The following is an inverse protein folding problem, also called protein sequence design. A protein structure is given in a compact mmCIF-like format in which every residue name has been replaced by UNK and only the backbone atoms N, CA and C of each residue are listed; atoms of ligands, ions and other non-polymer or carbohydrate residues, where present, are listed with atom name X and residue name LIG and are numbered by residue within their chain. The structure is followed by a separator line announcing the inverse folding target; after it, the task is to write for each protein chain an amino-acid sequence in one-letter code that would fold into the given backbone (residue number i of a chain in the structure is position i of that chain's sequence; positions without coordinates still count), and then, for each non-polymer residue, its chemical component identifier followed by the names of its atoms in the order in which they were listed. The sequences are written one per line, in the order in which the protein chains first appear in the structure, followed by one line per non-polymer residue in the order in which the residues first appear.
data_IF_600873628107
#
_entry.id   IF_600873628107
#
_cell.length_a   1.000
_cell.length_b   1.000
_cell.length_c   1.000
_cell.angle_alpha   90.00
_cell.angle_beta   90.00
_cell.angle_gamma   90.00
#
_symmetry.space_group_name_H-M   'P 1'
#
loop_
_entity.id
_entity.type
_entity.pdbx_description
1 polymer ?
#
# COMPACT_ATOMS: atom_id res chain seq x y z
N UNK A 1 -7.67 7.94 -17.21
CA UNK A 1 -7.78 8.61 -16.48
C UNK A 1 -8.53 7.63 -15.30
N UNK A 2 -8.44 8.56 -14.30
CA UNK A 2 -8.66 7.35 -13.03
C UNK A 2 -10.04 7.40 -12.14
N UNK A 3 -10.76 8.19 -12.54
CA UNK A 3 -12.20 8.14 -12.11
C UNK A 3 -13.43 7.45 -13.00
N UNK A 4 -12.96 6.43 -13.21
CA UNK A 4 -13.58 4.75 -13.41
C UNK A 4 -13.51 3.96 -12.88
N UNK A 5 -14.44 2.88 -13.77
CA UNK A 5 -14.04 1.61 -12.71
C UNK A 5 -12.46 0.83 -14.00
N UNK A 6 -11.94 0.03 -12.87
CA UNK A 6 -12.20 -0.32 -11.59
C UNK A 6 -11.71 0.88 -10.72
N UNK A 7 -11.38 1.51 -10.59
CA UNK A 7 -10.60 2.85 -9.48
C UNK A 7 -12.16 3.12 -8.69
N UNK A 8 -13.23 3.64 -9.75
CA UNK A 8 -14.19 4.38 -9.09
C UNK A 8 -15.38 3.72 -9.63
N UNK A 9 -16.13 4.08 -8.97
CA UNK A 9 -18.12 3.87 -9.74
C UNK A 9 -18.81 4.22 -8.58
N UNK A 10 -19.64 5.64 -8.55
CA UNK A 10 -20.50 5.90 -7.78
C UNK A 10 -21.60 4.84 -7.00
N UNK A 11 -21.82 3.66 -8.07
CA UNK A 11 -22.74 2.80 -7.84
C UNK A 11 -22.03 1.40 -6.80
N UNK A 12 -20.71 1.11 -6.92
CA UNK A 12 -20.28 0.17 -6.30
C UNK A 12 -20.47 0.78 -4.33
N UNK A 13 -19.75 -0.48 -3.66
CA UNK A 13 -19.98 -0.60 -2.23
C UNK A 13 -19.01 0.32 -2.31
N UNK A 14 -18.59 1.47 -1.03
CA UNK A 14 -18.00 1.66 -0.34
C UNK A 14 -16.65 1.27 -0.42
N UNK A 15 -16.57 0.13 0.28
CA UNK A 15 -15.21 -0.92 0.35
C UNK A 15 -14.01 -0.51 -0.81
N UNK A 16 -15.33 -0.59 -2.33
CA UNK A 16 -14.28 -1.01 -3.58
C UNK A 16 -13.73 0.35 -3.38
N UNK A 17 -14.84 1.63 -3.40
CA UNK A 17 -14.22 3.13 -3.57
C UNK A 17 -12.91 3.57 -2.69
N UNK A 18 -13.11 2.97 -1.53
CA UNK A 18 -11.93 2.82 -0.51
C UNK A 18 -10.54 2.58 -0.85
N UNK A 19 -10.81 1.08 -1.35
CA UNK A 19 -9.95 0.38 -1.36
C UNK A 19 -9.09 0.26 -3.11
N UNK A 20 -9.75 0.80 -3.80
CA UNK A 20 -9.35 1.30 -5.15
C UNK A 20 -8.94 3.09 -4.76
N UNK A 21 -9.98 4.00 -5.69
CA UNK A 21 -9.43 5.01 -5.28
C UNK A 21 -9.03 6.03 -4.36
N UNK A 22 -9.51 4.92 -3.28
CA UNK A 22 -9.24 5.78 -2.02
C UNK A 22 -7.97 5.60 -1.87
N UNK A 23 -7.28 4.46 -2.08
CA UNK A 23 -5.32 4.41 -1.69
C UNK A 23 -5.21 5.06 -2.69
N UNK A 24 -5.53 4.96 -4.21
CA UNK A 24 -4.90 6.00 -4.89
C UNK A 24 -4.72 7.22 -4.12
N UNK A 25 -5.96 8.17 -3.60
CA UNK A 25 -5.70 9.34 -3.52
C UNK A 25 -4.81 8.99 -2.27
N UNK A 26 -5.15 8.22 -1.33
CA UNK A 26 -3.56 8.29 -0.08
C UNK A 26 -2.37 7.62 -0.48
N UNK A 27 -1.94 7.22 -1.89
CA UNK A 27 -0.75 6.79 -2.23
C UNK A 27 -0.37 8.96 -2.49
N UNK A 28 -1.05 9.33 -3.23
CA UNK A 28 -0.56 10.68 -3.68
C UNK A 28 0.06 11.61 -2.81
N UNK A 29 -1.16 11.47 -0.76
CA UNK A 29 -0.62 11.80 -0.21
C UNK A 29 0.46 11.47 0.78
N UNK A 30 0.64 10.50 0.60
CA UNK A 30 1.83 9.62 0.70
C UNK A 30 3.28 9.94 0.47
N UNK A 31 3.24 10.41 -0.90
CA UNK A 31 4.39 11.25 -1.44
C UNK A 31 4.48 12.70 -1.23
N UNK A 32 4.00 13.49 0.09
CA UNK A 32 4.30 14.92 0.21
C UNK A 32 5.04 13.67 1.75
N UNK A 33 5.05 12.68 1.99
CA UNK A 33 6.15 12.16 3.59
C UNK A 33 6.56 10.67 3.08
N UNK A 34 6.95 10.72 1.65
CA UNK A 34 7.92 9.98 1.15
C UNK A 34 9.51 10.20 1.72
N UNK A 35 10.26 9.36 1.21
CA UNK A 35 12.09 10.14 0.87
C UNK A 35 12.37 11.08 0.56
N UNK A 36 11.63 11.58 -0.71
CA UNK A 36 11.44 12.85 -1.11
C UNK A 36 10.66 13.92 -0.55
N UNK A 37 9.51 13.66 -0.32
CA UNK A 37 8.52 14.54 0.23
C UNK A 37 9.10 15.04 1.61
N UNK A 38 9.75 14.25 2.46
CA UNK A 38 10.05 14.50 3.70
C UNK A 38 10.79 15.74 4.01
N UNK A 39 11.88 16.32 2.78
CA UNK A 39 12.44 17.73 2.79
C UNK A 39 11.54 18.37 2.32
N UNK A 40 10.40 18.82 1.96
CA UNK A 40 10.02 19.79 1.59
C UNK A 40 9.13 20.00 2.58
N UNK A 41 8.61 21.80 2.73
CA UNK A 41 8.02 21.87 3.62
C UNK A 41 6.35 22.50 2.66
N UNK A 42 5.09 22.65 3.34
CA UNK A 42 4.11 23.00 3.10
C UNK A 42 3.48 23.73 2.21
N UNK A 43 4.85 24.52 2.03
CA UNK A 43 4.50 25.39 0.77
C UNK A 43 5.90 25.20 -0.45
N UNK A 44 6.14 23.83 -0.67
CA UNK A 44 6.96 23.26 -1.53
C UNK A 44 8.04 23.46 -1.51
N UNK A 45 9.03 24.02 -0.52
CA UNK A 45 10.19 24.53 0.09
C UNK A 45 11.29 23.43 0.47
N UNK A 46 12.44 23.64 -0.08
CA UNK A 46 13.57 22.25 0.38
C UNK A 46 13.76 22.72 1.64
N UNK A 47 13.66 22.82 2.84
CA UNK A 47 14.09 22.56 4.47
C UNK A 47 14.24 21.79 5.45
N UNK A 48 15.00 21.74 6.21
CA UNK A 48 14.74 21.09 7.44
C UNK A 48 13.50 21.19 8.90
N UNK A 49 12.62 20.67 8.92
CA UNK A 49 11.23 20.54 9.17
C UNK A 49 10.98 19.68 10.22
N UNK A 50 11.70 18.44 10.50
CA UNK A 50 11.63 17.55 11.63
C UNK A 50 12.58 17.73 12.55
N UNK A 51 12.28 17.45 13.90
CA UNK A 51 13.07 17.03 14.86
C UNK A 51 14.29 15.64 14.02
N UNK A 52 15.77 15.80 14.27
CA UNK A 52 16.13 14.70 14.35
C UNK A 52 15.57 13.65 14.78
N UNK A 53 15.12 13.24 16.19
CA UNK A 53 14.55 11.87 16.55
C UNK A 53 13.12 11.79 15.88
N UNK A 54 12.61 12.50 15.00
CA UNK A 54 11.35 12.12 14.00
C UNK A 54 11.80 11.36 12.85
N UNK A 55 13.27 12.08 11.90
CA UNK A 55 13.84 11.59 10.94
C UNK A 55 14.34 10.17 11.35
N UNK A 56 15.29 10.14 12.41
CA UNK A 56 15.83 9.00 12.91
C UNK A 56 14.72 7.93 12.55
N UNK A 57 13.69 8.23 13.64
CA UNK A 57 12.60 7.04 13.12
C UNK A 57 11.78 6.63 11.71
N UNK A 58 11.74 7.94 11.11
CA UNK A 58 11.44 7.74 9.53
C UNK A 58 12.23 6.96 8.99
N UNK A 59 13.61 7.01 9.10
CA UNK A 59 14.75 6.27 8.38
C UNK A 59 14.61 4.64 8.98
N UNK A 60 14.69 4.66 10.30
CA UNK A 60 14.66 3.17 11.00
C UNK A 60 13.61 2.71 9.78
N UNK A 61 12.36 2.96 10.09
CA UNK A 61 11.14 2.46 9.44
C UNK A 61 11.16 2.07 8.09
N UNK A 62 11.93 3.50 6.98
CA UNK A 62 12.13 3.20 5.92
C UNK A 62 12.65 1.92 5.24
N UNK A 63 13.89 1.91 6.17
CA UNK A 63 15.21 0.85 6.39
C UNK A 63 14.93 -0.64 6.05
N UNK A 64 13.77 -0.96 7.10
CA UNK A 64 13.15 -1.80 7.24
C UNK A 64 12.09 -2.34 6.34
N UNK A 65 11.27 -1.58 5.71
CA UNK A 65 10.54 -1.74 4.64
C UNK A 65 11.83 -1.67 3.25
N UNK A 66 12.90 -1.10 3.09
CA UNK A 66 13.57 -1.22 2.11
C UNK A 66 14.15 -3.08 2.18
N UNK A 67 14.50 -3.32 3.60
CA UNK A 67 14.68 -4.95 3.59
C UNK A 67 13.70 -5.63 3.42
N UNK A 68 12.81 -5.48 3.43
CA UNK A 68 11.34 -6.27 3.23
C UNK A 68 11.27 -6.54 1.45
N UNK A 69 11.32 -4.91 1.03
CA UNK A 69 11.00 -5.17 -0.42
C UNK A 69 12.57 -6.07 -1.65
N UNK A 70 13.80 -5.26 -0.86
CA UNK A 70 15.33 -6.15 -1.02
C UNK A 70 14.92 -7.78 -1.67
N UNK A 71 14.10 -8.64 -0.41
CA UNK A 71 13.95 -9.72 -0.49
C UNK A 71 13.08 -10.21 -1.18
N UNK A 72 12.40 -9.36 -2.00
CA UNK A 72 11.50 -10.07 -3.52
C UNK A 72 12.00 -10.48 -4.86
N UNK A 73 12.23 -11.90 -4.59
CA UNK A 73 12.98 -12.00 -5.95
C UNK A 73 11.29 -12.72 -7.16
N UNK A 74 11.42 -12.12 -7.96
CA UNK A 74 10.10 -12.19 -8.80
C UNK A 74 11.02 -13.10 -10.02
N UNK A 75 11.96 -12.84 -9.96
CA UNK A 75 12.79 -14.56 -10.83
C UNK A 75 14.70 -14.98 -9.74
N UNK A 76 14.90 -15.89 -10.12
CA UNK A 76 15.80 -16.68 -9.27
C UNK A 76 17.18 -15.78 -9.80
N UNK A 77 17.48 -14.97 -10.68
CA UNK A 77 18.42 -13.98 -10.70
C UNK A 77 17.94 -12.84 -10.23
N UNK A 78 16.90 -12.44 -9.93
CA UNK A 78 16.66 -10.72 -10.38
C UNK A 78 15.98 -10.07 -8.82
N UNK A 79 16.50 -9.31 -8.28
CA UNK A 79 15.48 -8.99 -7.04
C UNK A 79 15.03 -7.48 -7.04
N UNK A 80 13.78 -7.43 -6.45
CA UNK A 80 13.70 -5.49 -6.30
C UNK A 80 14.61 -5.00 -5.38
N UNK A 81 14.90 -4.31 -5.88
CA UNK A 81 15.77 -3.08 -5.28
C UNK A 81 14.69 -1.95 -3.85
N UNK A 82 14.83 -2.11 -2.82
CA UNK A 82 14.23 -2.05 -2.50
C UNK A 82 14.35 -0.19 -2.30
N UNK A 83 15.53 0.09 -2.12
CA UNK A 83 15.94 1.46 -1.78
C UNK A 83 15.46 2.34 -3.27
N UNK A 84 15.79 1.67 -4.57
CA UNK A 84 15.28 2.30 -5.71
C UNK A 84 13.92 2.67 -5.55
N UNK A 85 12.67 1.63 -4.88
CA UNK A 85 10.93 2.04 -5.09
C UNK A 85 10.84 2.57 -3.85
N UNK A 86 11.56 3.22 -3.01
CA UNK A 86 11.42 3.41 -1.34
C UNK A 86 10.07 4.49 -1.30
N UNK A 87 10.04 5.04 -2.15
CA UNK A 87 9.40 6.19 -2.51
C UNK A 87 8.16 5.62 -2.56
N UNK A 88 7.67 5.02 -3.40
CA UNK A 88 6.72 3.95 -4.28
C UNK A 88 6.01 3.23 -2.80
N UNK A 89 6.93 2.55 -2.20
CA UNK A 89 6.90 1.34 -1.39
C UNK A 89 5.97 2.10 0.16
N UNK A 90 6.92 3.60 0.64
CA UNK A 90 6.14 3.93 1.41
C UNK A 90 4.61 4.82 0.88
N UNK A 91 4.37 5.45 -0.25
CA UNK A 91 3.04 6.03 -1.04
C UNK A 91 2.19 4.93 -0.91
N UNK A 92 2.42 3.41 -1.34
CA UNK A 92 1.55 2.57 -1.56
C UNK A 92 0.82 1.96 0.11
N UNK A 93 1.92 1.84 0.74
CA UNK A 93 2.03 1.37 2.26
C UNK A 93 0.79 2.57 2.88
N UNK A 94 1.32 3.35 2.63
CA UNK A 94 0.46 4.83 3.59
C UNK A 94 -0.69 4.84 3.38
N UNK A 95 -0.82 5.05 1.67
CA UNK A 95 -2.08 5.33 0.76
C UNK A 95 -3.26 4.11 1.27
N UNK A 96 -3.33 2.50 1.48
CA UNK A 96 -3.96 1.84 1.84
C UNK A 96 -4.46 1.85 3.37
N UNK A 97 -3.05 2.42 3.95
CA UNK A 97 -3.45 2.44 5.51
C UNK A 97 -4.52 3.50 5.56
N UNK A 98 -4.34 4.45 5.27
CA UNK A 98 -5.18 5.60 5.52
C UNK A 98 -6.64 5.55 4.65
N UNK A 99 -6.60 4.77 3.42
CA UNK A 99 -8.02 4.28 3.17
C UNK A 99 -8.69 3.20 3.76
N UNK A 100 -7.84 2.30 4.01
CA UNK A 100 -8.38 1.93 5.23
C UNK A 100 -9.15 2.62 6.64
N UNK A 101 -8.38 3.62 7.00
CA UNK A 101 -9.06 4.45 8.17
C UNK A 101 -9.98 5.23 8.02
N UNK A 102 -9.90 5.43 6.37
CA UNK A 102 -11.00 6.61 6.28
C UNK A 102 -12.64 6.05 5.59
N UNK A 103 -12.35 4.79 5.76
CA UNK A 103 -13.59 3.51 5.56
C UNK A 103 -13.64 3.37 6.79
N UNK A 104 -13.57 3.25 7.43
CA UNK A 104 -13.95 2.58 8.71
C UNK A 104 -14.48 3.93 9.45
N UNK A 105 -14.03 4.73 9.02
CA UNK A 105 -14.83 6.45 9.69
C UNK A 105 -16.35 6.70 8.89
N UNK A 106 -16.09 6.49 7.36
CA UNK A 106 -17.10 6.26 7.03
C UNK A 106 -18.21 5.03 7.41
N UNK A 107 -18.05 4.30 7.50
CA UNK A 107 -18.42 3.32 8.32
C UNK A 107 -19.18 3.69 9.59
N UNK A 108 -18.81 4.54 10.39
CA UNK A 108 -18.75 4.43 11.64
C UNK A 108 -20.12 5.76 11.74
N UNK A 109 -20.34 6.43 10.31
CA UNK A 109 -21.28 7.56 10.08
C UNK A 109 -22.51 6.92 8.82
N UNK A 110 -22.17 5.68 8.53
CA UNK A 110 -22.73 4.94 7.68
C UNK A 110 -23.27 3.17 8.26
N UNK A 111 -23.37 3.16 9.08
CA UNK A 111 -23.69 1.57 9.75
C UNK A 111 -24.01 0.70 8.84
N UNK A 112 -24.95 1.04 8.27
CA UNK A 112 -25.94 0.05 7.14
C UNK A 112 -25.14 -0.10 6.05
N UNK A 113 -23.71 0.46 5.63
CA UNK A 113 -23.17 0.29 4.29
C UNK A 113 -21.86 -0.53 4.59
N UNK A 114 -21.64 -0.96 6.18
CA UNK A 114 -20.99 -2.47 6.76
C UNK A 114 -21.19 -3.65 6.75
N UNK A 115 -22.83 -3.56 6.49
CA UNK A 115 -23.32 -4.94 6.84
C UNK A 115 -23.74 -5.44 5.46
N UNK A 116 -23.49 -4.90 4.34
CA UNK A 116 -23.45 -5.51 3.20
C UNK A 116 -22.26 -6.55 3.30
N UNK A 117 -22.68 -8.04 2.98
CA UNK A 117 -21.73 -8.99 2.22
C UNK A 117 -22.03 -9.54 0.64
N UNK A 118 -21.11 -8.92 -0.25
CA UNK A 118 -21.37 -9.36 -1.69
C UNK A 118 -20.00 -10.97 -2.09
N UNK A 119 -21.22 -11.62 -2.66
CA UNK A 119 -20.29 -12.71 -3.24
C UNK A 119 -19.67 -13.65 -1.77
N UNK A 120 -20.35 -13.84 -0.62
CA UNK A 120 -19.89 -14.19 0.60
C UNK A 120 -18.67 -13.44 1.45
N UNK A 121 -18.39 -12.08 0.55
CA UNK A 121 -16.72 -11.64 1.25
C UNK A 121 -17.50 -10.32 2.18
N UNK A 122 -16.93 -10.10 3.30
CA UNK A 122 -17.35 -9.19 3.93
C UNK A 122 -16.58 -7.59 3.70
N UNK A 123 -17.27 -6.92 3.88
CA UNK A 123 -16.38 -5.21 3.90
C UNK A 123 -14.95 -5.13 3.47
N UNK A 124 -14.71 -5.82 4.88
CA UNK A 124 -13.49 -5.45 5.23
C UNK A 124 -12.14 -6.34 3.76
N UNK A 125 -12.71 -7.48 3.65
CA UNK A 125 -12.03 -8.22 2.84
C UNK A 125 -12.37 -7.84 1.63
N UNK A 126 -13.54 -7.45 1.02
CA UNK A 126 -14.09 -6.56 -0.51
C UNK A 126 -12.79 -5.06 -0.33
N UNK A 127 -12.49 -4.76 0.56
CA UNK A 127 -11.69 -3.55 0.57
C UNK A 127 -10.07 -4.11 0.27
N UNK A 128 -9.69 -4.86 0.49
CA UNK A 128 -8.42 -5.57 -0.19
C UNK A 128 -8.79 -6.22 -1.08
N UNK A 129 -9.58 -6.63 -1.44
CA UNK A 129 -9.88 -7.62 -3.03
C UNK A 129 -9.81 -6.20 -3.69
N UNK A 130 -10.45 -4.93 -3.50
CA UNK A 130 -10.41 -3.89 -4.85
C UNK A 130 -8.86 -3.62 -4.94
N UNK A 131 -8.36 -3.32 -3.66
CA UNK A 131 -7.24 -3.32 -3.74
C UNK A 131 -6.24 -3.94 -4.60
N UNK A 132 -6.37 -5.30 -4.73
CA UNK A 132 -5.46 -6.22 -4.79
C UNK A 132 -5.99 -6.57 -6.59
N UNK A 133 -6.96 -5.65 -7.07
CA UNK A 133 -8.14 -5.89 -8.36
C UNK A 133 -7.57 -4.17 -9.38
N UNK A 134 -7.74 -3.61 -8.27
CA UNK A 134 -7.07 -2.54 -9.23
C UNK A 134 -5.28 -2.20 -9.80
N UNK A 135 -4.98 -3.20 -9.02
CA UNK A 135 -3.53 -3.54 -9.45
C UNK A 135 -3.32 -4.86 -10.40
N UNK A 136 -4.82 -5.75 -11.14
CA UNK A 136 -4.61 -6.20 -11.95
C UNK A 136 -3.72 -6.20 -13.11
N UNK A 137 -3.06 -6.92 -13.47
CA UNK A 137 -1.66 -6.83 -14.03
C UNK A 137 -0.80 -7.79 -14.42
N UNK A 138 -0.79 -8.20 -16.18
CA UNK A 138 0.26 -9.23 -16.29
C UNK A 138 0.80 -8.57 -18.06
N UNK A 139 2.34 -8.87 -17.48
CA UNK A 139 3.17 -8.53 -18.81
C UNK A 139 4.28 -9.78 -19.02
N UNK A 140 5.28 -9.62 -20.12
CA UNK A 140 6.15 -10.04 -20.17
C UNK A 140 6.96 -10.20 -19.40
N UNK A 141 8.28 -11.44 -19.20
CA UNK A 141 8.54 -11.28 -18.19
C UNK A 141 10.13 -9.87 -18.55
N UNK A 142 10.27 -10.05 -20.02
CA UNK A 142 11.03 -8.94 -20.70
C UNK A 142 10.74 -7.21 -19.86
N UNK A 143 9.43 -7.10 -20.24
CA UNK A 143 8.75 -5.73 -19.48
C UNK A 143 8.99 -5.88 -17.95
N UNK A 144 8.77 -7.21 -16.65
CA UNK A 144 9.01 -7.08 -15.87
C UNK A 144 10.49 -6.73 -15.28
N UNK A 145 11.28 -7.08 -16.05
CA UNK A 145 12.57 -6.77 -15.58
C UNK A 145 13.14 -5.87 -16.47
N UNK A 146 12.57 -5.07 -17.34
CA UNK A 146 12.68 -4.20 -17.84
C UNK A 146 12.13 -2.82 -16.41
N UNK A 147 11.34 -2.70 -15.39
CA UNK A 147 10.63 -2.53 -14.84
C UNK A 147 11.48 -2.40 -13.59
N UNK A 148 12.19 -3.19 -13.25
CA UNK A 148 13.13 -3.67 -11.68
C UNK A 148 14.17 -3.51 -12.00
N UNK A 149 14.71 -3.32 -13.38
CA UNK A 149 16.02 -2.55 -13.39
C UNK A 149 16.23 -0.94 -13.92
N UNK A 150 14.34 -0.23 -13.93
CA UNK A 150 14.54 1.19 -14.35
C UNK A 150 13.39 1.84 -13.66
N UNK A 151 12.55 0.92 -13.15
CA UNK A 151 11.21 2.00 -12.39
C UNK A 151 11.57 2.03 -10.74
N UNK A 152 10.76 3.49 -10.39
CA UNK A 152 10.67 3.31 -9.22
C UNK A 152 9.53 2.36 -8.25
N UNK A 153 8.49 2.04 -9.15
CA UNK A 153 7.43 1.15 -8.49
C UNK A 153 8.22 -0.20 -8.89
N UNK A 154 8.30 -0.77 -7.17
CA UNK A 154 8.11 -2.38 -7.43
C UNK A 154 7.23 -2.95 -8.52
N UNK A 155 7.45 -4.34 -8.53
CA UNK A 155 6.47 -5.27 -9.62
C UNK A 155 5.25 -5.36 -9.00
N UNK A 156 3.73 -5.02 -9.73
CA UNK A 156 2.65 -5.05 -9.44
C UNK A 156 1.83 -6.03 -8.23
N UNK A 157 2.37 -7.29 -8.32
CA UNK A 157 1.71 -8.50 -7.21
C UNK A 157 2.84 -7.83 -5.60
N UNK A 158 3.88 -7.56 -5.68
CA UNK A 158 4.60 -6.82 -4.45
C UNK A 158 3.52 -5.57 -4.42
N UNK A 159 3.67 -4.76 -4.83
CA UNK A 159 2.32 -3.76 -4.55
C UNK A 159 1.41 -4.41 -3.97
N UNK A 160 0.74 -5.52 -4.43
CA UNK A 160 -0.31 -5.64 -3.41
C UNK A 160 -0.21 -6.58 -2.50
N UNK A 161 0.92 -7.19 -2.55
CA UNK A 161 1.29 -8.61 -1.38
C UNK A 161 2.16 -8.35 -0.57
N UNK A 162 3.06 -7.24 -1.07
CA UNK A 162 3.88 -6.45 0.07
C UNK A 162 3.62 -5.23 0.52
N UNK A 163 2.21 -5.18 0.48
CA UNK A 163 1.67 -3.67 1.23
C UNK A 163 0.75 -5.05 2.16
N UNK A 164 -0.31 -5.28 2.11
CA UNK A 164 -1.57 -6.10 2.29
C UNK A 164 -0.68 -6.56 4.10
N UNK A 165 0.39 -7.30 3.67
CA UNK A 165 1.00 -8.47 4.73
C UNK A 165 1.65 -7.27 5.89
N UNK A 166 1.42 -5.96 5.95
CA UNK A 166 2.05 -5.03 6.76
C UNK A 166 1.16 -4.56 7.59
N UNK A 167 -0.42 -4.54 6.86
CA UNK A 167 -1.57 -4.34 7.54
C UNK A 167 -2.36 -5.15 8.36
N UNK A 168 -2.36 -4.92 10.06
CA UNK A 168 -2.76 -5.80 10.86
C UNK A 168 -4.43 -5.88 10.41
N UNK A 169 -5.57 -5.03 9.56
CA UNK A 169 -6.39 -5.39 9.32
C UNK A 169 -6.59 -6.58 8.20
N UNK A 170 -5.35 -6.71 7.49
CA UNK A 170 -5.33 -7.86 6.22
C UNK A 170 -5.74 -9.03 6.94
N UNK A 171 -5.13 -9.04 8.39
CA UNK A 171 -4.85 -10.49 8.79
C UNK A 171 -5.86 -10.68 9.24
N UNK A 172 -6.77 -9.80 9.98
CA UNK A 172 -8.19 -10.32 10.49
C UNK A 172 -9.21 -10.09 10.00
N UNK A 173 -9.46 -9.88 8.46
CA UNK A 173 -10.02 -10.07 7.26
C UNK A 173 -9.79 -11.16 6.96
N UNK A 174 -8.46 -11.82 6.50
CA UNK A 174 -8.50 -13.26 5.83
C UNK A 174 -8.28 -14.23 6.75
N UNK A 175 -8.37 -14.16 8.03
CA UNK A 175 -7.65 -14.77 9.17
C UNK A 175 -6.34 -15.55 9.19
N UNK A 176 -5.66 -14.43 8.55
CA UNK A 176 -3.74 -15.19 8.16
C UNK A 176 -2.92 -15.82 9.45
N UNK A 177 -2.74 -17.05 9.69
CA UNK A 177 -1.90 -17.23 10.46
C UNK A 177 -0.76 -17.47 10.55
N UNK A 178 0.15 -17.55 11.76
CA UNK A 178 1.38 -18.21 11.15
C UNK A 178 1.86 -19.49 11.02
N UNK A 179 2.60 -19.38 9.80
CA UNK A 179 2.73 -20.63 8.95
C UNK A 179 1.79 -20.23 7.55
N UNK A 180 1.42 -19.73 7.51
CA UNK A 180 0.69 -19.11 5.86
C UNK A 180 1.81 -18.03 5.10
N UNK A 181 1.79 -18.52 3.72
CA UNK A 181 3.07 -18.13 2.67
C UNK A 181 3.18 -16.62 2.78
N UNK A 182 2.15 -15.59 3.48
CA UNK A 182 2.05 -14.01 3.31
C UNK A 182 2.12 -14.20 4.81
N UNK A 183 2.44 -14.32 5.94
CA UNK A 183 2.18 -14.09 7.24
C UNK A 183 4.10 -13.44 7.58
N UNK A 184 3.50 -12.31 8.15
CA UNK A 184 4.72 -11.85 9.18
C UNK A 184 4.31 -11.99 10.54
N UNK A 185 5.18 -11.93 11.71
CA UNK A 185 5.19 -11.92 12.89
C UNK A 185 4.87 -10.28 13.23
N UNK A 186 4.37 -9.49 13.59
CA UNK A 186 3.88 -8.25 14.20
C UNK A 186 5.31 -7.69 14.46
N UNK A 187 6.04 -7.52 14.68
CA UNK A 187 6.97 -7.10 15.13
C UNK A 187 8.16 -6.80 13.47
N UNK A 188 7.96 -8.00 12.41
CA UNK A 188 7.90 -7.42 11.13
C UNK A 188 7.28 -7.24 10.39
N UNK A 189 5.82 -6.27 10.89
CA UNK A 189 5.36 -5.54 9.87
C UNK A 189 5.40 -4.16 9.64
N UNK A 190 6.16 -3.45 9.32
CA UNK A 190 6.46 -2.35 9.05
C UNK A 190 5.43 -1.15 8.79
N UNK A 191 5.59 0.16 9.35
CA UNK A 191 4.40 1.34 9.45
C UNK A 191 5.31 2.17 9.05
N UNK A 192 4.93 2.87 8.76
CA UNK A 192 5.96 4.23 8.56
C UNK A 192 4.59 5.42 9.16
N UNK A 193 3.58 5.34 8.75
CA UNK A 193 2.74 6.63 8.90
C UNK A 193 1.32 5.93 9.42
#
# INVERSE_FOLDING_TARGET
AYLQPPYFDPNAEPAVNFGAIGAFIGHEMGHGFDDQGIIYDGEGRMRDWWSASALKQFHDRAHALIAQYDAYAPFPDTHVNGNRTIGENIADLSGLSLAYRAYHMYLADHPCAGQTSLDGLAGDQRFFEAWAQAWRYKAPESAIRYVIANGFHAPTQYRVNGVVRNLDAWYKAFNIQPGDKMYLPPEQRVQVW
#
